data_IF_075764057263
#
_entry.id   IF_075764057263
#
_cell.length_a   1.000
_cell.length_b   1.000
_cell.length_c   1.000
_cell.angle_alpha   90.00
_cell.angle_beta   90.00
_cell.angle_gamma   90.00
#
_symmetry.space_group_name_H-M   'P 1'
#
loop_
_entity.id
_entity.type
_entity.pdbx_description
1 polymer ?
#
# COMPACT_ATOMS: atom_id res chain seq x y z
N UNK A 1 -39.39 26.78 -53.77
CA UNK A 1 -39.55 27.15 -52.67
C UNK A 1 -39.34 25.69 -51.44
N UNK A 2 -38.03 25.80 -50.99
CA UNK A 2 -37.44 24.78 -50.04
C UNK A 2 -37.43 25.20 -48.96
N UNK A 3 -37.99 24.73 -48.18
CA UNK A 3 -37.83 24.60 -46.52
C UNK A 3 -36.23 23.88 -45.93
N UNK A 4 -35.82 24.63 -45.85
CA UNK A 4 -34.81 23.74 -44.86
C UNK A 4 -35.18 23.88 -43.67
N UNK A 5 -35.15 22.63 -42.82
CA UNK A 5 -35.01 22.71 -41.25
C UNK A 5 -34.42 22.17 -40.64
N UNK A 6 -33.54 23.01 -40.19
CA UNK A 6 -32.13 22.99 -39.39
C UNK A 6 -32.14 21.90 -38.24
N UNK A 7 -32.17 21.19 -38.35
CA UNK A 7 -31.51 20.05 -37.52
C UNK A 7 -30.65 20.47 -36.47
N UNK A 8 -30.93 21.00 -35.12
CA UNK A 8 -29.89 21.71 -33.96
C UNK A 8 -29.99 19.75 -32.98
N UNK A 9 -28.69 19.34 -33.75
CA UNK A 9 -28.71 18.21 -32.74
C UNK A 9 -28.20 18.75 -31.57
N UNK A 10 -28.93 19.05 -30.54
CA UNK A 10 -28.24 19.28 -29.14
C UNK A 10 -27.24 18.14 -28.94
N UNK A 11 -25.94 18.10 -28.71
CA UNK A 11 -25.20 16.94 -28.79
C UNK A 11 -25.27 17.29 -26.86
N UNK A 12 -25.81 15.99 -26.26
CA UNK A 12 -25.56 15.85 -24.64
C UNK A 12 -24.30 15.08 -24.66
N UNK A 13 -23.58 15.49 -24.68
CA UNK A 13 -21.68 15.37 -23.97
C UNK A 13 -22.33 14.83 -22.43
N UNK A 14 -22.76 13.74 -22.33
CA UNK A 14 -22.64 12.91 -21.08
C UNK A 14 -21.10 12.97 -20.82
N UNK A 15 -20.42 13.97 -19.59
CA UNK A 15 -19.02 14.04 -19.09
C UNK A 15 -19.29 12.70 -18.46
N UNK A 16 -19.01 11.96 -18.74
CA UNK A 16 -18.93 10.44 -17.75
C UNK A 16 -17.34 10.47 -17.37
N UNK A 17 -17.77 11.53 -16.04
CA UNK A 17 -16.61 11.24 -15.28
C UNK A 17 -16.38 9.73 -14.67
N UNK A 18 -15.41 9.92 -14.95
CA UNK A 18 -14.48 8.50 -14.37
C UNK A 18 -14.28 9.23 -13.65
N UNK A 19 -14.83 8.23 -12.27
CA UNK A 19 -15.13 8.71 -10.69
C UNK A 19 -13.45 7.20 -11.28
N UNK A 20 -12.15 7.88 -11.17
CA UNK A 20 -10.85 7.52 -11.37
C UNK A 20 -11.25 6.89 -9.53
N UNK A 21 -11.22 5.86 -9.33
CA UNK A 21 -10.86 4.91 -8.30
C UNK A 21 -9.85 5.86 -7.54
N UNK A 22 -9.83 6.42 -6.55
CA UNK A 22 -8.82 7.12 -6.16
C UNK A 22 -7.62 6.28 -5.00
N UNK A 23 -6.78 5.97 -6.62
CA UNK A 23 -5.71 5.75 -5.75
C UNK A 23 -5.60 6.70 -4.92
N UNK A 24 -4.99 5.89 -3.62
CA UNK A 24 -4.26 6.74 -2.57
C UNK A 24 -2.60 7.00 -2.62
N UNK A 25 -2.30 7.87 -3.59
CA UNK A 25 -0.94 7.50 -4.16
C UNK A 25 -0.03 7.67 -2.70
N UNK A 26 -0.49 8.69 -1.79
CA UNK A 26 0.37 8.42 -0.52
C UNK A 26 0.42 7.20 0.53
N UNK A 27 -0.65 6.37 0.30
CA UNK A 27 -0.88 5.19 0.50
C UNK A 27 -0.01 4.24 -0.29
N UNK A 28 -0.01 4.14 -1.23
CA UNK A 28 0.99 3.39 -1.98
C UNK A 28 2.58 3.47 -1.97
N UNK A 29 2.72 4.73 -1.82
CA UNK A 29 4.19 5.23 -1.98
C UNK A 29 4.28 4.62 -0.46
N UNK A 30 3.72 5.04 0.67
CA UNK A 30 4.17 3.98 1.99
C UNK A 30 4.58 2.95 1.82
N UNK A 31 3.70 1.85 1.25
CA UNK A 31 3.48 0.63 0.98
C UNK A 31 4.64 -0.09 0.60
N UNK A 32 5.42 0.71 -0.90
CA UNK A 32 6.68 0.62 -1.68
C UNK A 32 7.74 1.13 -0.65
N UNK A 33 7.68 1.74 0.00
CA UNK A 33 8.66 2.38 1.26
C UNK A 33 8.78 0.98 2.24
N UNK A 34 7.82 1.04 2.79
CA UNK A 34 7.72 0.00 4.07
C UNK A 34 8.55 -1.34 3.21
N UNK A 35 8.22 -2.02 1.78
CA UNK A 35 8.24 -3.29 1.01
C UNK A 35 10.06 -3.35 0.64
N UNK A 36 10.67 -2.32 0.65
CA UNK A 36 11.90 -1.69 0.49
C UNK A 36 12.38 -1.64 1.73
N UNK A 37 11.93 -1.54 2.67
CA UNK A 37 12.52 -1.35 3.85
C UNK A 37 12.83 -2.58 4.13
N UNK A 38 11.70 -4.09 4.51
CA UNK A 38 12.00 -4.72 4.82
C UNK A 38 12.90 -5.80 4.05
N UNK A 39 12.69 -5.88 2.12
CA UNK A 39 13.70 -6.33 1.51
C UNK A 39 15.42 -6.22 1.87
N UNK A 40 15.49 -4.39 2.34
CA UNK A 40 16.69 -4.59 2.75
C UNK A 40 17.21 -5.11 4.39
N UNK A 41 16.44 -4.97 4.90
CA UNK A 41 16.61 -5.06 5.78
C UNK A 41 16.68 -7.12 5.94
N UNK A 42 16.01 -8.09 5.23
CA UNK A 42 16.23 -8.64 4.66
C UNK A 42 18.06 -9.53 3.99
N UNK A 43 18.67 -8.13 3.12
CA UNK A 43 19.90 -8.41 2.54
C UNK A 43 20.71 -7.82 3.39
N UNK A 44 20.68 -6.90 4.55
CA UNK A 44 21.81 -6.62 5.42
C UNK A 44 21.72 -7.10 6.29
N UNK A 45 20.90 -8.69 6.82
CA UNK A 45 21.00 -9.28 8.30
C UNK A 45 20.35 -8.59 9.77
N UNK A 46 19.73 -7.61 9.02
CA UNK A 46 18.87 -6.83 10.15
C UNK A 46 17.88 -7.38 10.67
N UNK A 47 17.22 -8.38 9.59
CA UNK A 47 15.74 -9.00 10.01
C UNK A 47 16.03 -10.54 9.38
N UNK A 48 15.42 -11.17 10.48
CA UNK A 48 15.88 -13.09 10.46
C UNK A 48 14.48 -12.82 9.38
N UNK A 49 14.59 -14.48 8.75
CA UNK A 49 13.84 -14.50 7.31
C UNK A 49 12.43 -14.87 8.34
N UNK A 50 12.12 -15.14 9.84
CA UNK A 50 10.73 -15.26 10.60
C UNK A 50 10.12 -13.89 10.87
N UNK A 51 10.93 -12.65 11.02
CA UNK A 51 10.72 -11.23 11.02
C UNK A 51 10.36 -10.60 10.11
N UNK A 52 11.09 -11.02 8.62
CA UNK A 52 10.55 -10.58 7.47
C UNK A 52 9.20 -11.33 7.14
N UNK A 53 9.62 -12.56 7.35
CA UNK A 53 8.09 -13.23 6.71
C UNK A 53 6.65 -12.81 7.71
N UNK A 54 6.97 -12.20 9.15
CA UNK A 54 5.84 -11.74 9.72
C UNK A 54 5.38 -10.18 9.38
N UNK A 55 6.30 -9.18 8.88
CA UNK A 55 6.60 -8.12 8.63
C UNK A 55 5.97 -8.02 7.29
N UNK A 56 5.91 -9.12 6.16
CA UNK A 56 5.41 -8.94 4.63
C UNK A 56 3.96 -9.50 5.07
N UNK A 57 3.19 -10.28 5.82
CA UNK A 57 1.93 -10.34 6.46
C UNK A 57 1.42 -9.55 6.64
N UNK A 58 1.96 -8.77 7.81
CA UNK A 58 1.45 -7.24 7.36
C UNK A 58 1.26 -6.34 7.10
N UNK A 59 2.46 -6.34 5.68
CA UNK A 59 2.07 -5.75 4.80
C UNK A 59 0.94 -6.25 3.70
N UNK A 60 0.64 -7.76 3.50
CA UNK A 60 -0.30 -8.26 2.84
C UNK A 60 -1.62 -7.78 3.62
N UNK A 61 -1.58 -7.81 5.17
CA UNK A 61 -2.96 -7.27 5.38
C UNK A 61 -3.14 -6.19 4.85
N UNK A 62 -2.49 -4.83 5.26
CA UNK A 62 -2.71 -3.12 4.81
C UNK A 62 -3.28 -3.39 3.36
N UNK A 63 -1.97 -4.37 2.56
CA UNK A 63 -3.57 -4.53 1.35
C UNK A 63 -4.50 -4.63 0.87
N UNK A 64 -4.67 -5.77 2.01
CA UNK A 64 -6.47 -6.17 1.57
C UNK A 64 -7.32 -5.29 2.34
N UNK A 65 -6.71 -4.64 3.35
CA UNK A 65 -7.89 -3.09 3.80
C UNK A 65 -8.17 -2.77 2.59
N UNK A 66 -6.73 -1.69 2.03
CA UNK A 66 -6.77 -1.04 0.93
C UNK A 66 -7.73 -1.37 0.20
N UNK A 67 -7.19 -2.41 -0.19
CA UNK A 67 -8.61 -3.44 -1.87
C UNK A 67 -10.44 -3.71 -1.29
N UNK A 68 -10.61 -3.97 -0.06
CA UNK A 68 -11.76 -3.38 -0.05
C UNK A 68 -12.73 -2.35 -0.04
N UNK A 69 -11.39 -1.35 0.84
CA UNK A 69 -11.82 0.13 0.87
C UNK A 69 -11.80 0.50 -1.06
N UNK A 70 -11.05 0.03 -1.60
CA UNK A 70 -11.40 0.34 -3.30
C UNK A 70 -12.56 -0.63 -3.75
N UNK A 71 -13.28 -1.57 -2.87
CA UNK A 71 -14.01 -2.58 -3.41
C UNK A 71 -15.47 -1.57 -4.34
N UNK A 72 -15.74 -0.74 -3.45
CA UNK A 72 -16.83 -0.18 -3.64
C UNK A 72 -16.43 1.13 -4.68
N UNK A 73 -15.17 1.78 -4.90
CA UNK A 73 -14.98 2.74 -5.74
C UNK A 73 -14.85 3.91 -5.55
N UNK A 74 -15.00 4.33 -3.93
CA UNK A 74 -14.53 5.12 -3.02
C UNK A 74 -13.90 4.89 -1.92
N UNK A 75 -12.97 5.37 -1.91
CA UNK A 75 -12.09 5.35 0.02
C UNK A 75 -12.92 6.64 0.75
N UNK A 76 -13.64 6.14 2.13
CA UNK A 76 -14.21 7.06 3.01
C UNK A 76 -12.80 7.80 3.50
N UNK A 77 -13.22 9.09 4.52
CA UNK A 77 -12.17 9.24 5.44
C UNK A 77 -11.81 8.48 6.54
N UNK A 78 -12.62 7.89 7.04
CA UNK A 78 -12.74 6.67 7.85
C UNK A 78 -11.55 5.52 7.67
N UNK A 79 -11.71 4.90 6.40
CA UNK A 79 -10.93 3.71 5.69
C UNK A 79 -9.94 4.17 5.23
N UNK A 80 -9.32 5.31 5.18
CA UNK A 80 -8.60 6.30 4.63
C UNK A 80 -7.60 6.19 6.31
N UNK A 81 -8.18 6.43 7.17
CA UNK A 81 -7.72 6.61 8.23
C UNK A 81 -7.11 5.58 9.25
N UNK A 82 -8.01 4.22 8.99
CA UNK A 82 -7.62 3.09 9.43
C UNK A 82 -6.63 1.92 8.77
N UNK A 83 -6.29 2.62 7.04
CA UNK A 83 -5.03 2.32 6.13
C UNK A 83 -3.92 2.88 7.03
N UNK A 84 -3.77 3.95 7.23
CA UNK A 84 -3.10 5.20 7.55
C UNK A 84 -2.14 4.56 9.04
N UNK A 85 -3.68 4.38 10.02
CA UNK A 85 -3.07 3.87 11.02
C UNK A 85 -2.47 2.33 11.08
N UNK A 86 -3.04 1.53 10.29
CA UNK A 86 -2.21 0.35 10.17
C UNK A 86 -1.14 0.35 9.65
N UNK A 87 -0.63 1.45 8.80
CA UNK A 87 0.53 1.54 8.11
C UNK A 87 1.48 2.07 9.17
N UNK A 88 1.15 3.21 10.02
CA UNK A 88 1.86 3.93 11.37
C UNK A 88 2.21 2.41 12.08
N UNK A 89 1.16 1.25 12.15
CA UNK A 89 1.49 0.58 13.59
C UNK A 89 2.80 -0.62 12.33
N UNK A 90 2.62 -0.53 11.16
CA UNK A 90 3.64 -1.63 10.16
C UNK A 90 5.21 -0.78 9.96
N UNK A 91 5.04 0.65 10.27
CA UNK A 91 6.40 1.04 9.93
C UNK A 91 6.68 1.08 11.48
N UNK A 92 6.12 1.19 12.35
CA UNK A 92 7.05 0.97 13.98
C UNK A 92 7.56 -0.88 14.16
N UNK A 93 6.77 -1.51 13.72
CA UNK A 93 7.14 -2.73 13.64
C UNK A 93 8.55 -3.30 12.53
N UNK A 94 8.43 -2.43 11.41
CA UNK A 94 9.86 -2.95 10.64
C UNK A 94 10.66 -2.45 11.54
N UNK A 95 10.70 -0.73 11.73
CA UNK A 95 11.40 0.02 12.25
C UNK A 95 11.95 -1.23 14.36
N UNK A 96 10.98 -1.51 15.20
CA UNK A 96 11.69 -2.12 16.20
C UNK A 96 12.03 -3.59 15.90
N UNK A 97 12.35 -4.03 14.97
CA UNK A 97 12.76 -5.50 13.87
C UNK A 97 13.88 -5.38 13.67
N UNK A 98 14.14 -4.62 13.03
CA UNK A 98 15.56 -4.00 12.23
C UNK A 98 16.26 -3.31 13.28
N UNK A 99 15.89 -3.20 14.27
CA UNK A 99 16.78 -2.63 15.30
C UNK A 99 16.83 -3.11 16.81
N UNK A 100 16.13 -4.68 16.29
CA UNK A 100 16.61 -5.32 17.90
C UNK A 100 17.55 -6.05 18.02
N UNK A 101 17.63 -7.31 18.69
CA UNK A 101 18.86 -7.78 19.11
C UNK A 101 19.25 -9.19 17.70
N UNK A 102 17.94 -9.41 17.45
CA UNK A 102 17.81 -10.52 16.54
C UNK A 102 18.50 -10.42 15.23
N UNK A 103 19.70 -10.40 14.94
CA UNK A 103 20.39 -10.40 13.34
C UNK A 103 20.92 -11.52 12.86
N UNK A 104 20.66 -12.46 11.61
CA UNK A 104 20.86 -12.82 10.66
C UNK A 104 21.93 -12.24 9.61
N UNK A 105 23.30 -11.71 9.86
CA UNK A 105 24.12 -11.61 9.79
C UNK A 105 24.93 -12.27 8.50
N UNK A 106 25.02 -13.69 9.15
CA UNK A 106 25.29 -14.70 7.97
C UNK A 106 24.35 -15.24 6.90
N UNK A 107 22.83 -15.39 6.63
CA UNK A 107 21.82 -15.56 6.39
C UNK A 107 21.84 -16.90 6.45
N UNK A 108 22.05 -17.45 7.43
CA UNK A 108 21.58 -19.01 7.82
C UNK A 108 20.45 -19.20 8.05
N UNK A 109 19.76 -18.29 8.59
CA UNK A 109 18.14 -18.58 8.96
C UNK A 109 18.13 -18.40 10.26
N UNK A 110 19.66 -18.35 11.26
CA UNK A 110 19.56 -18.15 12.60
C UNK A 110 20.07 -17.27 13.05
N UNK A 111 19.65 -16.64 14.61
CA UNK A 111 20.04 -15.51 14.95
C UNK A 111 21.85 -15.70 15.52
N UNK A 112 21.83 -14.53 14.89
CA UNK A 112 23.60 -14.09 15.41
C UNK A 112 23.53 -13.76 16.25
N UNK A 113 24.46 -14.65 17.43
CA UNK A 113 24.97 -13.94 18.96
C UNK A 113 26.07 -13.14 18.44
N UNK A 114 26.11 -11.66 19.10
CA UNK A 114 26.78 -10.75 19.23
C UNK A 114 27.58 -11.61 20.26
N UNK A 115 28.83 -11.31 19.91
CA UNK A 115 29.76 -12.11 21.36
C UNK A 115 30.43 -10.52 21.40
#
# INVERSE_FOLDING_TARGET
MTLRTLFVAAGLCLAAGSAFAQSTPRIDTRQADQAARIEQGKASGELTPREAARLQRGQRHVQAMENRALADGKVTGAEKARIEGAQDAQSARIARQKHDRQHDFNHNGRVDRRR
#
